data_IF_617702675943
#
_entry.id   IF_617702675943
#
_cell.length_a   1.000
_cell.length_b   1.000
_cell.length_c   1.000
_cell.angle_alpha   90.00
_cell.angle_beta   90.00
_cell.angle_gamma   90.00
#
_symmetry.space_group_name_H-M   'P 1'
#
loop_
_entity.id
_entity.type
_entity.pdbx_description
1 polymer ?
#
# COMPACT_ATOMS: atom_id res chain seq x y z
N UNK A 1 3.76 -5.26 -58.31
CA UNK A 1 2.63 -4.85 -57.36
C UNK A 1 1.88 -6.23 -56.74
N UNK A 2 2.50 -6.90 -57.00
CA UNK A 2 1.92 -8.12 -56.38
C UNK A 2 2.43 -8.40 -54.93
N UNK A 3 3.83 -8.38 -54.85
CA UNK A 3 4.67 -8.62 -53.75
C UNK A 3 4.32 -7.56 -52.18
N UNK A 4 4.48 -6.12 -52.86
CA UNK A 4 4.20 -5.04 -52.15
C UNK A 4 3.26 -5.25 -50.97
N UNK A 5 1.87 -5.94 -51.66
CA UNK A 5 0.59 -5.85 -50.95
C UNK A 5 1.00 -7.00 -49.92
N UNK A 6 1.62 -8.08 -50.10
CA UNK A 6 1.89 -9.06 -49.31
C UNK A 6 2.81 -8.79 -48.10
N UNK A 7 3.67 -7.80 -48.18
CA UNK A 7 4.46 -7.47 -46.89
C UNK A 7 3.66 -6.46 -46.20
N UNK A 8 3.05 -5.44 -46.73
CA UNK A 8 1.95 -4.23 -46.00
C UNK A 8 1.26 -5.04 -45.29
N UNK A 9 0.59 -6.29 -45.60
CA UNK A 9 -0.10 -7.68 -44.87
C UNK A 9 0.38 -7.90 -43.53
N UNK A 10 1.44 -8.23 -43.68
CA UNK A 10 2.76 -8.64 -42.84
C UNK A 10 2.95 -8.22 -41.75
N UNK A 11 3.31 -6.87 -41.88
CA UNK A 11 3.42 -5.72 -40.98
C UNK A 11 2.41 -5.34 -40.05
N UNK A 12 1.22 -5.22 -41.22
CA UNK A 12 -0.22 -4.77 -39.95
C UNK A 12 -0.73 -5.92 -39.42
N UNK A 13 0.15 -7.24 -39.62
CA UNK A 13 -0.71 -8.28 -38.68
C UNK A 13 0.60 -8.71 -37.48
N UNK A 14 1.77 -8.36 -37.81
CA UNK A 14 2.33 -7.86 -36.19
C UNK A 14 2.04 -6.98 -35.65
N UNK A 15 1.64 -5.67 -35.82
CA UNK A 15 1.56 -4.61 -35.02
C UNK A 15 -0.15 -4.69 -33.96
N UNK A 16 -0.84 -6.11 -34.80
CA UNK A 16 -1.84 -6.18 -33.60
C UNK A 16 -1.63 -6.83 -32.45
N UNK A 17 -0.72 -7.34 -32.41
CA UNK A 17 -0.01 -8.72 -31.49
C UNK A 17 0.06 -8.09 -30.36
N UNK A 18 0.48 -7.12 -29.97
CA UNK A 18 1.28 -6.35 -29.19
C UNK A 18 0.27 -5.71 -27.96
N UNK A 19 -0.81 -5.26 -28.51
CA UNK A 19 -1.51 -4.72 -27.33
C UNK A 19 -2.71 -6.07 -26.47
N UNK A 20 -2.04 -7.48 -26.28
CA UNK A 20 -2.23 -8.22 -25.35
C UNK A 20 -1.31 -8.75 -24.46
N UNK A 21 -0.73 -8.07 -23.91
CA UNK A 21 -0.21 -8.21 -22.79
C UNK A 21 -1.01 -8.09 -21.46
N UNK A 22 -1.83 -9.26 -21.59
CA UNK A 22 -1.85 -9.13 -19.71
C UNK A 22 -2.48 -8.10 -18.57
N UNK A 23 -3.77 -7.85 -19.16
CA UNK A 23 -4.52 -7.81 -17.57
C UNK A 23 -5.53 -8.34 -17.56
N UNK A 24 -4.98 -9.70 -16.50
CA UNK A 24 -6.31 -10.43 -16.62
C UNK A 24 -5.92 -10.17 -14.84
N UNK A 25 -6.87 -8.91 -14.66
CA UNK A 25 -7.41 -8.29 -13.37
C UNK A 25 -7.51 -8.52 -12.42
N UNK A 26 -7.04 -9.95 -11.69
CA UNK A 26 -7.67 -9.98 -10.52
C UNK A 26 -7.09 -9.02 -9.57
N UNK A 27 -8.16 -8.25 -8.82
CA UNK A 27 -7.48 -6.89 -8.08
C UNK A 27 -6.74 -7.24 -7.00
N UNK A 28 -6.41 -6.64 -5.86
CA UNK A 28 -5.34 -6.88 -4.68
C UNK A 28 -6.28 -7.66 -4.22
N UNK A 29 -4.79 -8.60 -3.40
CA UNK A 29 -5.07 -9.86 -2.99
C UNK A 29 -4.19 -9.90 -1.74
N UNK A 30 -4.96 -10.32 -0.54
CA UNK A 30 -4.28 -10.45 0.67
C UNK A 30 -3.27 -11.70 0.60
N UNK A 31 -1.98 -11.67 0.99
CA UNK A 31 -0.78 -12.84 0.48
C UNK A 31 -1.05 -13.19 1.92
N UNK A 32 -0.36 -14.75 2.25
CA UNK A 32 -0.05 -15.48 3.66
C UNK A 32 0.30 -15.23 4.75
N UNK A 33 0.31 -15.15 5.71
CA UNK A 33 1.19 -15.15 6.79
C UNK A 33 2.66 -15.59 6.38
N UNK A 34 2.77 -16.89 6.13
CA UNK A 34 3.99 -17.22 6.23
C UNK A 34 4.63 -16.59 5.18
N UNK A 35 4.53 -16.17 4.27
CA UNK A 35 5.23 -15.17 2.77
C UNK A 35 5.23 -13.22 4.00
N UNK A 36 4.37 -13.02 4.47
CA UNK A 36 4.03 -11.86 5.39
C UNK A 36 5.87 -12.27 6.41
N UNK A 37 5.97 -13.07 6.81
CA UNK A 37 6.65 -13.04 8.29
C UNK A 37 7.89 -13.21 7.31
N UNK A 38 8.11 -13.66 6.24
CA UNK A 38 9.46 -13.78 5.22
C UNK A 38 9.68 -12.71 4.97
N UNK A 39 8.79 -11.37 4.87
CA UNK A 39 9.39 -10.30 4.29
C UNK A 39 9.59 -9.38 5.06
N UNK A 40 8.49 -9.34 6.29
CA UNK A 40 8.91 -7.68 7.06
C UNK A 40 9.97 -8.01 8.05
N UNK A 41 10.68 -6.49 7.63
CA UNK A 41 11.85 -6.32 8.74
C UNK A 41 11.60 -6.59 9.91
N UNK A 42 12.50 -6.71 10.79
CA UNK A 42 12.52 -6.88 12.38
C UNK A 42 12.30 -5.63 12.72
N UNK A 43 12.84 -4.36 12.31
CA UNK A 43 12.97 -2.92 11.93
C UNK A 43 12.76 -2.27 11.18
N UNK A 44 12.19 -1.13 11.21
CA UNK A 44 12.30 0.18 9.90
C UNK A 44 13.21 1.48 10.68
N UNK A 45 13.78 1.82 9.75
CA UNK A 45 14.82 3.33 10.09
C UNK A 45 13.42 4.40 9.46
N UNK A 46 13.59 5.65 10.41
CA UNK A 46 12.60 6.18 10.67
C UNK A 46 13.38 7.45 11.19
N UNK A 47 13.47 9.01 10.70
CA UNK A 47 13.83 9.82 11.53
C UNK A 47 15.07 9.88 12.24
N UNK A 48 15.43 9.26 11.69
CA UNK A 48 17.23 8.11 12.40
C UNK A 48 17.20 7.58 13.33
N UNK A 49 16.04 6.93 13.96
CA UNK A 49 15.72 6.28 14.58
C UNK A 49 15.57 4.75 13.93
N UNK A 50 15.79 3.29 14.96
CA UNK A 50 15.34 2.02 13.83
C UNK A 50 14.40 1.56 14.92
N UNK A 51 13.03 1.63 14.36
CA UNK A 51 12.08 1.01 15.25
C UNK A 51 11.53 -0.03 14.88
N UNK A 52 11.45 -1.04 15.88
CA UNK A 52 10.51 -2.37 15.76
C UNK A 52 9.51 -2.09 15.10
N UNK A 53 9.23 -3.47 14.00
CA UNK A 53 7.61 -3.71 13.92
C UNK A 53 7.09 -4.43 14.24
N UNK A 54 5.52 -4.35 14.17
CA UNK A 54 5.01 -5.66 14.83
C UNK A 54 4.01 -6.38 13.91
N UNK A 55 4.58 -7.68 14.16
CA UNK A 55 4.08 -8.64 13.25
C UNK A 55 3.01 -9.04 13.76
N UNK A 56 1.89 -8.82 14.39
CA UNK A 56 0.89 -9.24 14.94
C UNK A 56 -0.22 -8.44 14.14
N UNK A 57 0.56 -7.10 13.85
CA UNK A 57 -0.51 -6.01 13.19
C UNK A 57 0.28 -5.43 11.90
N UNK A 58 0.56 -6.54 11.51
CA UNK A 58 1.35 -6.09 9.60
C UNK A 58 -0.02 -7.49 9.15
N UNK A 59 0.26 -6.87 7.55
CA UNK A 59 -0.52 -7.21 6.68
C UNK A 59 0.42 -7.00 5.41
N UNK A 60 0.28 -8.11 4.23
CA UNK A 60 0.96 -8.42 3.11
C UNK A 60 -0.19 -8.15 2.07
N UNK A 61 -0.33 -7.13 0.78
CA UNK A 61 -1.27 -7.03 -0.15
C UNK A 61 -0.60 -7.20 -1.23
N UNK A 62 -0.55 -8.34 -2.36
CA UNK A 62 -0.14 -8.17 -3.64
C UNK A 62 -1.07 -7.84 -4.10
N UNK A 63 -0.42 -6.39 -5.38
CA UNK A 63 -1.52 -5.96 -6.13
C UNK A 63 -1.51 -6.23 -7.76
N UNK A 64 -2.40 -6.11 -8.83
CA UNK A 64 -2.43 -6.81 -9.74
C UNK A 64 -1.41 -7.02 -10.68
N UNK A 65 -0.63 -6.13 -10.39
CA UNK A 65 0.68 -6.04 -11.21
C UNK A 65 1.56 -7.24 -10.69
N UNK A 66 1.21 -7.71 -10.08
CA UNK A 66 1.90 -9.01 -8.67
C UNK A 66 3.21 -8.48 -8.01
N UNK A 67 3.24 -6.97 -7.84
CA UNK A 67 4.42 -5.98 -6.64
C UNK A 67 3.65 -5.73 -5.66
N UNK A 68 3.93 -6.10 -4.45
CA UNK A 68 3.51 -6.06 -3.18
C UNK A 68 3.52 -4.51 -2.17
N UNK A 69 2.70 -4.36 -1.32
CA UNK A 69 2.41 -3.50 -0.37
C UNK A 69 2.65 -4.21 1.11
N UNK A 70 3.87 -4.07 1.84
CA UNK A 70 3.46 -4.37 3.04
C UNK A 70 3.05 -3.10 4.18
N UNK A 71 2.00 -3.06 5.30
CA UNK A 71 1.98 -1.69 6.19
C UNK A 71 2.07 -3.09 7.26
N UNK A 72 2.75 -2.20 8.42
CA UNK A 72 2.69 -2.72 9.84
C UNK A 72 2.25 -1.80 10.63
N UNK A 73 2.09 -1.70 11.92
CA UNK A 73 2.19 -0.92 13.08
C UNK A 73 3.95 -1.35 13.71
N UNK A 74 4.60 -0.28 14.18
CA UNK A 74 6.21 -0.15 14.76
C UNK A 74 5.72 0.17 16.59
N UNK A 75 6.84 -0.76 16.88
CA UNK A 75 7.00 -0.47 18.33
C UNK A 75 7.52 0.92 18.69
N UNK A 76 6.74 2.13 19.36
CA UNK A 76 7.23 3.25 19.35
C UNK A 76 7.14 3.42 21.16
N UNK A 77 7.10 2.34 22.39
CA UNK A 77 7.36 2.50 23.30
C UNK A 77 8.46 2.99 23.88
N UNK A 78 9.21 3.75 24.71
CA UNK A 78 10.35 4.10 25.12
C UNK A 78 10.34 5.54 24.38
N UNK A 79 10.01 5.92 23.16
CA UNK A 79 10.32 6.68 22.26
C UNK A 79 9.74 8.31 22.91
N UNK A 80 10.30 9.33 22.65
CA UNK A 80 9.50 10.39 22.71
C UNK A 80 7.97 10.30 22.16
N UNK A 81 7.02 11.44 23.48
CA UNK A 81 5.69 11.25 23.26
C UNK A 81 5.44 12.13 21.74
N UNK A 82 6.50 13.43 21.02
CA UNK A 82 6.17 13.82 19.39
C UNK A 82 6.46 12.10 19.02
N UNK A 83 7.64 11.58 18.82
CA UNK A 83 7.65 10.27 17.84
C UNK A 83 6.56 9.47 18.15
N UNK A 84 6.48 8.99 19.29
CA UNK A 84 4.74 8.14 19.60
C UNK A 84 3.43 9.22 19.00
N UNK A 85 3.25 10.52 19.10
CA UNK A 85 2.45 11.09 18.05
C UNK A 85 2.52 11.54 16.77
N UNK A 86 3.86 11.39 15.93
CA UNK A 86 4.05 10.83 14.58
C UNK A 86 3.59 10.23 14.34
N UNK A 87 4.37 9.12 14.82
CA UNK A 87 4.59 8.10 13.83
C UNK A 87 3.67 6.46 14.70
N UNK A 88 2.88 6.15 14.10
CA UNK A 88 1.93 4.81 14.09
C UNK A 88 2.11 3.04 14.13
N UNK A 89 2.77 3.47 11.96
CA UNK A 89 3.21 2.50 11.42
C UNK A 89 3.88 2.69 10.54
N UNK A 90 4.32 1.77 9.30
CA UNK A 90 4.80 1.57 8.24
C UNK A 90 4.43 1.41 6.72
N UNK A 91 4.65 1.65 5.46
CA UNK A 91 4.31 1.33 4.58
C UNK A 91 5.51 0.95 3.70
N UNK A 92 5.44 -0.68 3.23
CA UNK A 92 6.61 -0.73 2.22
C UNK A 92 6.29 -1.35 0.98
N UNK A 93 6.25 -0.62 -0.07
CA UNK A 93 6.01 -0.72 -1.44
C UNK A 93 7.09 -0.99 -2.26
N UNK A 94 6.64 -2.52 -2.91
CA UNK A 94 7.62 -2.58 -4.14
C UNK A 94 7.31 -1.93 -5.82
N UNK A 95 6.37 -1.16 -5.87
CA UNK A 95 5.27 -0.36 -6.27
C UNK A 95 5.17 1.26 -6.53
N UNK A 96 5.07 1.93 -7.41
CA UNK A 96 4.00 2.94 -7.10
C UNK A 96 2.69 2.91 -6.76
N UNK A 97 2.01 3.50 -5.73
CA UNK A 97 0.98 3.07 -5.35
C UNK A 97 -0.19 4.33 -4.99
N UNK A 98 -1.02 4.39 -4.63
CA UNK A 98 -2.15 5.15 -4.03
C UNK A 98 -2.48 5.15 -2.80
N UNK A 99 -2.36 5.91 -1.59
CA UNK A 99 -3.31 5.99 -0.83
C UNK A 99 -4.48 7.44 -0.71
N UNK A 100 -5.68 6.80 -0.58
CA UNK A 100 -6.23 7.82 -1.20
C UNK A 100 -6.09 8.11 -2.57
N UNK A 101 -6.48 9.93 -2.54
CA UNK A 101 -5.71 10.42 -3.73
C UNK A 101 -4.71 11.00 -3.39
N UNK A 102 -3.65 10.48 -3.02
CA UNK A 102 -2.08 10.50 -2.94
C UNK A 102 -1.60 9.56 -3.80
N UNK A 103 -0.85 9.84 -4.71
CA UNK A 103 -0.11 8.66 -5.52
C UNK A 103 1.18 9.03 -4.68
N UNK A 104 2.29 7.99 -4.55
CA UNK A 104 3.60 8.10 -3.68
C UNK A 104 4.82 6.57 -4.46
N UNK A 105 5.16 7.01 -4.83
CA UNK A 105 6.54 5.62 -5.62
C UNK A 105 6.82 4.42 -4.88
N UNK A 106 7.33 3.87 -5.20
CA UNK A 106 8.06 2.13 -4.96
C UNK A 106 8.96 3.04 -3.50
N UNK A 107 8.92 2.47 -2.53
CA UNK A 107 9.68 3.06 -0.97
C UNK A 107 9.09 2.43 -0.04
N UNK A 108 9.67 3.17 1.34
CA UNK A 108 9.13 2.78 2.71
C UNK A 108 9.23 4.32 3.20
N UNK A 109 7.80 4.28 3.70
CA UNK A 109 7.30 5.12 4.46
C UNK A 109 6.72 5.30 5.88
N UNK A 110 6.55 5.57 6.72
CA UNK A 110 5.79 6.15 8.02
C UNK A 110 5.05 6.62 8.10
N UNK A 111 3.94 5.97 8.41
CA UNK A 111 2.36 6.46 8.98
C UNK A 111 2.27 6.83 10.48
N UNK A 112 1.35 8.29 10.64
CA UNK A 112 0.93 8.56 11.69
C UNK A 112 -0.83 8.66 11.78
N UNK A 113 -0.93 9.12 12.62
CA UNK A 113 -2.98 9.50 12.53
C UNK A 113 -3.35 10.39 13.38
N UNK A 114 -4.06 11.60 13.18
CA UNK A 114 -3.91 12.26 14.32
C UNK A 114 -5.89 12.04 13.92
N UNK A 115 -6.45 12.28 15.36
CA UNK A 115 -8.12 12.15 15.74
C UNK A 115 -8.10 14.10 15.43
N UNK A 116 -9.46 14.40 14.98
CA UNK A 116 -9.96 16.03 15.06
C UNK A 116 -11.01 15.29 15.56
N UNK A 117 -11.80 16.05 16.30
CA UNK A 117 -13.43 16.04 16.69
C UNK A 117 -14.44 14.60 16.33
N UNK A 118 -14.72 14.68 15.07
CA UNK A 118 -15.17 13.73 14.60
C UNK A 118 -14.41 13.06 13.15
N UNK A 119 -13.16 13.04 12.98
CA UNK A 119 -12.20 12.46 12.26
C UNK A 119 -10.89 11.97 12.43
N UNK A 120 -10.50 11.52 11.37
CA UNK A 120 -9.18 10.75 11.18
C UNK A 120 -9.15 10.96 10.08
N UNK A 121 -7.63 11.54 10.22
CA UNK A 121 -6.71 12.23 9.05
C UNK A 121 -5.16 11.24 9.22
N UNK A 122 -4.54 10.13 8.08
CA UNK A 122 -3.74 9.74 8.19
C UNK A 122 -2.38 10.53 7.87
N UNK A 123 -1.26 10.57 7.85
CA UNK A 123 -0.08 11.30 7.62
C UNK A 123 0.39 10.08 6.74
N UNK A 124 1.62 10.88 6.08
CA UNK A 124 2.25 9.81 5.21
C UNK A 124 3.41 10.26 5.51
N UNK A 125 4.83 9.94 6.02
CA UNK A 125 5.87 10.45 6.18
C UNK A 125 7.10 9.64 4.98
N UNK A 126 8.27 10.32 4.48
CA UNK A 126 9.27 9.69 3.91
C UNK A 126 9.69 9.47 5.44
N UNK A 127 11.07 8.64 5.00
CA UNK A 127 12.41 7.88 6.12
C UNK A 127 12.88 9.08 6.75
N UNK A 128 12.90 10.50 6.39
CA UNK A 128 13.68 11.59 6.96
C UNK A 128 12.37 12.43 7.84
N UNK A 129 11.22 11.96 7.87
CA UNK A 129 10.17 12.69 8.77
C UNK A 129 9.59 13.39 8.23
N UNK A 130 9.74 13.67 6.85
CA UNK A 130 9.32 14.77 6.25
C UNK A 130 7.30 14.38 5.68
N UNK A 131 6.80 15.04 5.65
CA UNK A 131 5.30 14.64 5.40
C UNK A 131 5.00 14.62 3.64
N UNK A 132 4.82 13.86 3.48
CA UNK A 132 4.83 14.01 1.86
C UNK A 132 2.98 13.81 1.61
N UNK A 133 2.49 13.22 2.40
CA UNK A 133 0.87 13.05 2.49
C UNK A 133 -0.10 13.23 3.39
N UNK A 134 -1.32 14.09 3.26
CA UNK A 134 -2.15 13.89 4.26
C UNK A 134 -3.34 13.40 3.57
N UNK A 135 -4.05 12.40 4.04
CA UNK A 135 -5.05 11.84 3.66
C UNK A 135 -6.18 11.81 4.71
N UNK A 136 -7.55 11.95 4.68
CA UNK A 136 -8.46 12.11 5.19
C UNK A 136 -9.17 10.44 4.97
N UNK A 137 -9.86 10.04 6.02
CA UNK A 137 -10.27 8.97 6.67
C UNK A 137 -11.64 8.45 6.27
N UNK A 138 -12.28 7.67 5.88
CA UNK A 138 -13.35 6.83 5.97
C UNK A 138 -13.40 6.28 7.17
N UNK A 139 -14.71 6.30 8.39
CA UNK A 139 -14.98 5.30 9.62
C UNK A 139 -16.01 4.52 8.73
N UNK A 140 -15.89 3.68 8.88
CA UNK A 140 -16.33 2.20 8.71
C UNK A 140 -17.88 1.55 10.15
N UNK A 141 -19.10 1.92 10.11
CA UNK A 141 -19.30 1.10 11.10
C UNK A 141 -19.30 0.07 11.45
N UNK A 142 -19.50 -0.38 12.74
CA UNK A 142 -19.53 -1.93 13.04
C UNK A 142 -18.87 -3.18 11.95
N UNK A 143 -17.22 -2.29 11.99
CA UNK A 143 -16.47 -3.45 11.18
C UNK A 143 -15.55 -4.35 12.00
N UNK A 144 -16.32 -5.51 11.79
CA UNK A 144 -15.24 -6.91 12.58
C UNK A 144 -15.05 -7.81 11.60
N UNK A 145 -13.91 -8.49 12.12
CA UNK A 145 -13.42 -8.32 13.33
C UNK A 145 -12.26 -6.58 13.41
N UNK A 146 -12.13 -5.47 14.69
CA UNK A 146 -11.98 -4.78 14.47
C UNK A 146 -10.49 -4.25 14.95
N UNK A 147 -9.12 -4.49 14.20
CA UNK A 147 -7.68 -4.94 14.79
C UNK A 147 -7.13 -3.36 14.22
N UNK A 148 -6.05 -2.85 15.56
CA UNK A 148 -5.30 -1.66 15.23
C UNK A 148 -4.78 -1.97 13.85
N UNK A 149 -4.24 -2.11 13.47
CA UNK A 149 -4.13 -2.11 11.48
C UNK A 149 -4.20 -3.70 10.70
N UNK A 150 -5.15 -3.27 9.70
CA UNK A 150 -5.76 -4.46 8.69
C UNK A 150 -5.56 -4.04 7.28
N UNK A 151 -5.54 -4.65 6.27
CA UNK A 151 -5.84 -4.23 4.53
C UNK A 151 -7.17 -5.08 4.71
N UNK A 152 -8.25 -4.66 4.06
CA UNK A 152 -9.43 -5.64 3.65
C UNK A 152 -9.70 -5.17 2.17
N UNK A 153 -9.77 -6.36 1.62
CA UNK A 153 -9.97 -6.82 0.30
C UNK A 153 -11.30 -7.11 -0.19
N UNK A 154 -11.64 -5.95 -1.17
CA UNK A 154 -13.31 -6.41 -1.23
C UNK A 154 -13.45 -7.68 -2.29
N UNK A 155 -15.08 -8.03 -2.91
CA UNK A 155 -14.72 -8.83 -3.96
C UNK A 155 -14.56 -8.09 -5.06
N UNK A 156 -14.71 -7.23 -5.95
CA UNK A 156 -14.38 -6.68 -6.47
C UNK A 156 -13.20 -5.89 -6.68
N UNK A 157 -11.96 -6.33 -5.81
CA UNK A 157 -10.66 -6.65 -5.81
C UNK A 157 -9.99 -4.58 -5.29
N UNK A 158 -10.83 -4.28 -5.04
CA UNK A 158 -10.31 -3.42 -3.89
C UNK A 158 -10.09 -3.23 -3.03
N UNK A 159 -8.71 -2.52 -2.18
CA UNK A 159 -7.67 -2.93 -0.99
C UNK A 159 -8.19 -1.78 -0.40
N UNK A 160 -8.41 -1.66 1.12
CA UNK A 160 -8.69 -0.46 1.89
C UNK A 160 -7.58 -0.42 3.11
N UNK A 161 -6.61 0.32 3.63
CA UNK A 161 -6.45 0.51 4.54
C UNK A 161 -6.98 0.80 5.81
N UNK A 162 -6.95 0.17 7.01
CA UNK A 162 -7.78 0.14 7.89
C UNK A 162 -6.22 0.46 9.36
N UNK A 163 -6.76 1.64 9.91
CA UNK A 163 -6.72 1.92 10.76
C UNK A 163 -7.16 2.24 12.03
N UNK A 164 -7.65 0.86 12.54
CA UNK A 164 -9.14 0.78 13.47
C UNK A 164 -10.61 0.51 12.56
N UNK A 165 -11.10 1.38 12.90
CA UNK A 165 -12.42 1.84 11.90
C UNK A 165 -12.54 2.76 10.76
N UNK A 166 -11.04 3.19 10.92
CA UNK A 166 -10.87 3.98 9.80
C UNK A 166 -10.08 3.88 8.69
N UNK A 167 -10.34 4.10 7.25
CA UNK A 167 -9.86 3.40 6.28
C UNK A 167 -9.49 4.35 5.04
N UNK A 168 -8.32 3.78 4.54
CA UNK A 168 -8.31 4.60 2.89
C UNK A 168 -8.13 4.02 1.96
N UNK A 169 -8.11 3.80 0.95
CA UNK A 169 -8.24 2.71 -0.21
C UNK A 169 -6.52 2.81 -0.78
N UNK A 170 -6.42 1.98 -0.97
CA UNK A 170 -4.58 1.54 -1.54
C UNK A 170 -5.04 0.42 -2.84
N UNK A 171 -3.80 1.04 -4.11
CA UNK A 171 -4.11 0.54 -5.04
C UNK A 171 -2.75 0.48 -5.71
N UNK A 172 -1.74 -0.41 -6.30
CA UNK A 172 -1.24 -0.16 -6.90
C UNK A 172 -0.98 0.11 -8.42
N UNK A 173 0.18 0.71 -8.75
CA UNK A 173 0.19 1.27 -10.31
C UNK A 173 1.27 0.98 -11.14
#
# INVERSE_FOLDING_TARGET
>A
MKQTKRIVVYIAVLLAVSAAQNANSKGAVLVSDQRLKQLLPATVFIDGENVPTQERNAVLVQFPNGKVLLASLIDTAGYSSAYQEKYAGVLLSQTGFTVGAKSLDAGAYAIGQKKNADSVTIYVYNLGGEKVAEVPTERQENLRPLKPLQVIVAADGTARLYLGPYYVPVAGR
#
